data_IF_106518306946
#
_entry.id   IF_106518306946
#
_cell.length_a   1.000
_cell.length_b   1.000
_cell.length_c   1.000
_cell.angle_alpha   90.00
_cell.angle_beta   90.00
_cell.angle_gamma   90.00
#
_symmetry.space_group_name_H-M   'P 1'
#
loop_
_entity.id
_entity.type
_entity.pdbx_description
1 polymer ?
#
# COMPACT_ATOMS: atom_id res chain seq x y z
N UNK A 1 12.33 7.88 -9.69
CA UNK A 1 12.23 6.90 -8.55
C UNK A 1 12.05 5.37 -8.60
N UNK A 2 13.16 4.87 -7.84
CA UNK A 2 14.00 3.62 -8.71
C UNK A 2 12.74 2.58 -9.48
N UNK A 3 12.73 2.42 -10.61
CA UNK A 3 12.10 1.36 -11.76
C UNK A 3 12.69 -0.08 -11.16
N UNK A 4 13.68 -0.21 -10.28
CA UNK A 4 14.75 -1.78 -9.87
C UNK A 4 13.43 -2.21 -8.75
N UNK A 5 12.26 -1.22 -8.39
CA UNK A 5 11.32 -1.85 -6.92
C UNK A 5 10.56 -2.34 -7.11
N UNK A 6 11.50 -4.29 -7.66
CA UNK A 6 10.13 -5.33 -7.45
C UNK A 6 9.91 -5.55 -6.49
N UNK A 7 8.31 -5.62 -6.71
CA UNK A 7 7.21 -6.07 -5.34
C UNK A 7 7.71 -7.47 -4.87
N UNK A 8 7.81 -7.90 -3.80
CA UNK A 8 8.36 -9.31 -3.24
C UNK A 8 7.12 -9.76 -3.39
N UNK A 9 7.41 -10.94 -3.68
CA UNK A 9 6.16 -11.48 -3.64
C UNK A 9 5.65 -12.56 -2.96
N UNK A 10 4.15 -11.95 -2.32
CA UNK A 10 3.54 -13.30 -1.19
C UNK A 10 4.21 -14.39 -1.18
N UNK A 11 4.38 -15.50 -1.76
CA UNK A 11 5.34 -16.43 -1.08
C UNK A 11 6.69 -16.16 -0.81
N UNK A 12 7.28 -15.54 -1.25
CA UNK A 12 8.39 -15.16 -0.76
C UNK A 12 8.43 -13.94 0.34
N UNK A 13 7.30 -13.74 0.98
CA UNK A 13 7.30 -12.84 2.37
C UNK A 13 6.99 -14.05 3.02
N UNK A 14 6.04 -15.06 2.79
CA UNK A 14 5.91 -16.08 3.97
C UNK A 14 6.34 -17.17 4.42
N UNK A 15 7.95 -17.27 3.13
CA UNK A 15 8.70 -17.74 3.79
C UNK A 15 9.80 -17.52 4.81
N UNK A 16 9.60 -16.19 4.72
CA UNK A 16 10.28 -15.24 5.81
C UNK A 16 10.21 -15.33 7.04
N UNK A 17 8.61 -15.25 7.27
CA UNK A 17 7.93 -15.09 8.55
C UNK A 17 7.97 -16.35 9.23
N UNK A 18 8.66 -17.64 8.82
CA UNK A 18 9.02 -18.59 9.70
C UNK A 18 9.94 -18.75 10.71
N UNK A 19 10.65 -17.81 10.05
CA UNK A 19 12.19 -17.42 10.83
C UNK A 19 12.32 -16.51 12.14
N UNK A 20 11.01 -15.66 12.07
CA UNK A 20 10.82 -14.24 12.81
C UNK A 20 10.48 -14.60 14.19
N UNK A 21 10.97 -13.83 15.63
CA UNK A 21 10.41 -14.07 16.50
C UNK A 21 8.82 -13.59 16.68
N UNK A 22 8.42 -13.95 17.28
CA UNK A 22 6.72 -12.92 17.63
C UNK A 22 6.98 -11.35 17.91
N UNK A 23 7.75 -10.73 18.59
CA UNK A 23 7.87 -9.21 18.56
C UNK A 23 8.29 -8.98 17.30
N UNK A 24 8.77 -9.37 16.35
CA UNK A 24 9.68 -9.10 15.16
C UNK A 24 7.84 -9.04 14.47
N UNK A 25 7.28 -10.33 14.28
CA UNK A 25 5.88 -10.40 13.74
C UNK A 25 5.17 -9.07 13.86
N UNK A 26 4.68 -9.09 14.93
CA UNK A 26 4.36 -7.32 15.52
C UNK A 26 4.79 -6.19 15.09
N UNK A 27 6.10 -5.92 14.83
CA UNK A 27 6.59 -5.08 14.82
C UNK A 27 6.49 -5.07 13.04
N UNK A 28 6.71 -5.82 12.23
CA UNK A 28 5.76 -5.59 10.99
C UNK A 28 4.76 -5.67 10.09
N UNK A 29 4.03 -6.32 11.44
CA UNK A 29 2.42 -5.80 11.14
C UNK A 29 1.72 -4.25 11.43
N UNK A 30 2.93 -3.71 12.29
CA UNK A 30 2.61 -1.97 12.90
C UNK A 30 2.90 -1.58 11.59
N UNK A 31 4.50 -1.84 10.91
CA UNK A 31 5.30 -0.93 9.97
C UNK A 31 3.79 -1.06 8.69
N UNK A 32 3.42 -2.38 8.41
CA UNK A 32 2.50 -2.41 7.08
C UNK A 32 1.03 -1.48 7.26
N UNK A 33 0.34 -1.46 8.40
CA UNK A 33 -0.85 -1.03 9.19
C UNK A 33 -0.38 0.70 8.83
N UNK A 34 0.96 0.65 9.05
CA UNK A 34 1.07 2.72 9.33
C UNK A 34 1.75 2.84 7.89
N UNK A 35 1.93 1.76 6.85
CA UNK A 35 2.17 2.38 5.47
C UNK A 35 0.50 2.53 5.02
N UNK A 36 -0.14 1.41 5.05
CA UNK A 36 -1.47 1.46 4.49
C UNK A 36 -2.18 2.93 5.27
N UNK A 37 -2.23 3.25 6.16
CA UNK A 37 -2.79 4.78 6.47
C UNK A 37 -2.42 5.77 5.94
N UNK A 38 -0.99 5.51 5.68
CA UNK A 38 0.10 7.32 5.14
C UNK A 38 -0.71 6.45 3.40
N UNK A 39 -0.69 5.55 2.61
CA UNK A 39 -1.30 5.66 1.82
C UNK A 39 -3.13 5.99 0.91
N UNK A 40 -3.58 5.47 2.31
CA UNK A 40 -4.88 6.02 2.43
C UNK A 40 -5.23 7.60 2.70
N UNK A 41 -4.65 8.09 3.68
CA UNK A 41 -4.38 9.56 3.45
C UNK A 41 -3.94 10.16 2.28
N UNK A 42 -3.15 9.88 1.82
CA UNK A 42 -2.32 10.50 0.44
C UNK A 42 -3.60 10.20 -0.39
N UNK A 43 -4.53 9.36 -0.67
CA UNK A 43 -5.30 8.97 -1.79
C UNK A 43 -6.56 9.66 -1.63
N UNK A 44 -6.72 10.06 -0.12
CA UNK A 44 -7.78 11.27 0.69
C UNK A 44 -7.53 12.31 -0.51
N UNK A 45 -6.36 12.90 -0.11
CA UNK A 45 -5.85 14.05 -0.71
C UNK A 45 -5.62 14.00 -2.33
N UNK A 46 -5.50 13.35 -2.72
CA UNK A 46 -5.49 13.38 -4.25
C UNK A 46 -7.45 13.47 -4.47
N UNK A 47 -8.25 12.48 -4.55
CA UNK A 47 -9.75 12.83 -4.37
C UNK A 47 -9.79 14.02 -4.13
N UNK A 48 -9.53 14.82 -3.22
CA UNK A 48 -10.07 16.17 -2.80
C UNK A 48 -9.70 17.24 -3.99
N UNK A 49 -8.28 16.88 -4.33
CA UNK A 49 -7.75 17.69 -5.07
C UNK A 49 -8.56 17.81 -6.50
N UNK A 50 -8.55 16.32 -6.89
CA UNK A 50 -9.81 16.18 -8.24
C UNK A 50 -11.28 16.63 -7.71
N UNK A 51 -11.77 16.74 -6.84
CA UNK A 51 -13.16 17.27 -6.67
C UNK A 51 -12.74 18.72 -6.68
N UNK A 52 -11.95 19.43 -6.51
CA UNK A 52 -11.99 20.84 -6.55
C UNK A 52 -11.41 21.36 -8.17
N UNK A 53 -10.90 20.63 -9.06
CA UNK A 53 -10.88 20.56 -10.27
C UNK A 53 -12.12 21.23 -10.83
N UNK A 54 -12.06 22.12 -12.47
CA UNK A 54 -12.48 22.44 -12.66
C UNK A 54 -13.68 21.17 -13.04
N UNK A 55 -15.11 21.20 -13.20
CA UNK A 55 -15.61 19.85 -13.97
C UNK A 55 -15.63 20.00 -15.52
N UNK A 56 -15.39 21.05 -15.88
CA UNK A 56 -15.42 21.33 -17.28
C UNK A 56 -13.74 21.11 -18.43
N UNK A 57 -13.02 20.80 -17.48
CA UNK A 57 -12.13 20.31 -17.92
C UNK A 57 -11.47 18.71 -17.91
N UNK A 58 -10.97 18.22 -18.50
CA UNK A 58 -10.67 16.88 -18.00
C UNK A 58 -9.86 16.73 -16.87
N UNK A 59 -10.37 15.63 -15.58
CA UNK A 59 -9.85 15.06 -14.40
C UNK A 59 -7.91 14.81 -14.29
N UNK A 60 -7.37 15.52 -13.61
CA UNK A 60 -5.65 15.32 -13.94
C UNK A 60 -5.09 13.55 -13.93
N UNK A 61 -5.12 12.84 -15.20
CA UNK A 61 -4.69 11.92 -15.10
C UNK A 61 -3.08 11.03 -14.47
N UNK A 62 -2.57 11.86 -13.97
CA UNK A 62 -1.59 11.52 -13.05
C UNK A 62 -1.95 10.84 -11.25
N UNK A 63 -2.81 12.52 -11.29
CA UNK A 63 -3.52 11.93 -9.61
C UNK A 63 -4.48 10.87 -9.66
N UNK A 64 -5.12 10.55 -11.00
CA UNK A 64 -6.21 9.01 -11.00
C UNK A 64 -5.29 8.36 -11.77
N UNK A 65 -4.13 7.80 -11.75
CA UNK A 65 -2.85 6.87 -11.62
C UNK A 65 -2.12 6.59 -10.72
N UNK A 66 -1.97 7.73 -9.64
CA UNK A 66 -1.19 7.42 -8.52
C UNK A 66 -2.31 6.97 -7.90
N UNK A 67 -3.89 7.19 -7.55
CA UNK A 67 -4.84 6.71 -6.38
C UNK A 67 -4.53 5.29 -6.68
N UNK A 68 -4.50 4.90 -8.61
CA UNK A 68 -4.87 3.18 -8.46
C UNK A 68 -3.53 2.84 -8.20
N UNK A 69 -2.56 3.22 -8.34
CA UNK A 69 -1.07 2.22 -8.18
C UNK A 69 -1.04 2.39 -6.40
N UNK A 70 -1.78 3.35 -5.95
CA UNK A 70 -1.39 3.09 -4.41
C UNK A 70 -2.64 2.27 -3.94
N UNK A 71 -3.87 2.35 -4.06
CA UNK A 71 -4.82 0.88 -3.97
C UNK A 71 -4.31 -0.47 -4.14
N UNK A 72 -3.15 -0.71 -5.30
CA UNK A 72 -2.70 -2.12 -5.53
C UNK A 72 -1.87 -1.95 -4.72
N UNK A 73 -1.25 -1.32 -4.20
CA UNK A 73 -0.21 -1.24 -3.31
C UNK A 73 -0.81 -1.78 -1.57
N UNK A 74 -1.93 -1.30 -1.66
CA UNK A 74 -2.92 -1.55 -0.22
C UNK A 74 -2.67 -2.76 -0.14
N UNK A 75 -3.73 -3.09 -0.98
CA UNK A 75 -4.10 -4.53 -1.54
C UNK A 75 -3.14 -5.52 -0.74
N UNK A 76 -1.91 -5.42 -1.77
CA UNK A 76 -0.33 -6.20 -1.70
C UNK A 76 -0.08 -6.20 -0.06
N UNK A 77 -0.32 -4.88 0.42
CA UNK A 77 -0.23 -4.92 2.09
C UNK A 77 -1.16 -5.52 2.95
N UNK A 78 -2.61 -5.60 3.10
CA UNK A 78 -3.13 -6.06 3.73
C UNK A 78 -3.40 -7.77 3.12
N UNK A 79 -3.18 -7.76 2.15
CA UNK A 79 -2.55 -9.63 1.81
C UNK A 79 -1.29 -10.11 3.07
N UNK A 80 -0.61 -9.30 3.07
CA UNK A 80 0.56 -9.71 3.77
C UNK A 80 0.45 -9.85 5.14
N UNK A 81 -0.77 -8.76 5.60
CA UNK A 81 -1.07 -8.83 7.28
C UNK A 81 -1.79 -9.99 7.40
N UNK A 82 -2.78 -10.46 6.31
CA UNK A 82 -3.43 -11.73 6.34
C UNK A 82 -2.40 -12.70 6.83
N UNK A 83 -1.12 -12.92 5.66
CA UNK A 83 -0.12 -13.77 6.18
C UNK A 83 0.14 -13.93 7.24
N UNK A 84 0.52 -13.00 7.99
CA UNK A 84 0.86 -12.08 9.22
C UNK A 84 0.28 -13.13 10.64
N UNK A 85 -1.16 -13.49 10.37
CA UNK A 85 -2.21 -13.35 11.59
C UNK A 85 -2.49 -15.19 11.30
N UNK A 86 -2.07 -15.44 10.38
CA UNK A 86 -2.10 -17.30 10.40
C UNK A 86 -0.78 -18.23 10.42
N UNK A 87 0.17 -17.00 10.61
CA UNK A 87 1.62 -17.98 12.04
C UNK A 87 1.27 -17.47 12.97
#
# INVERSE_FOLDING_TARGET
>A
MSAESHPIPPTRFAAALKDLSIGSLHAKAAELRNNIQHLASSNQQLRDYLLEQDPSLPADADCVDAIHENEAVIKRMEERIGLLKTE
#
